data_IF_519292010940
#
_entry.id   IF_519292010940
#
_cell.length_a   1.000
_cell.length_b   1.000
_cell.length_c   1.000
_cell.angle_alpha   90.00
_cell.angle_beta   90.00
_cell.angle_gamma   90.00
#
_symmetry.space_group_name_H-M   'P 1'
#
loop_
_entity.id
_entity.type
_entity.pdbx_description
1 polymer ?
#
# COMPACT_ATOMS: atom_id res chain seq x y z
N UNK A 1 -10.39 -38.71 -39.11
CA UNK A 1 -8.88 -38.24 -38.68
C UNK A 1 -8.50 -36.70 -39.26
N UNK A 2 -8.63 -35.74 -38.37
CA UNK A 2 -7.91 -35.52 -37.23
C UNK A 2 -6.89 -34.85 -37.89
N UNK A 3 -7.17 -33.12 -38.15
CA UNK A 3 -6.34 -32.14 -38.36
C UNK A 3 -6.37 -31.09 -36.65
N UNK A 4 -5.52 -31.64 -35.82
CA UNK A 4 -5.67 -30.68 -34.79
C UNK A 4 -4.79 -28.97 -35.24
N UNK A 5 -5.31 -27.97 -35.50
CA UNK A 5 -5.13 -26.59 -35.95
C UNK A 5 -4.05 -26.43 -34.64
N UNK A 6 -2.84 -26.50 -34.52
CA UNK A 6 -1.48 -25.69 -33.75
C UNK A 6 -1.93 -24.25 -33.25
N UNK A 7 -2.98 -24.21 -32.28
CA UNK A 7 -3.03 -22.68 -31.34
C UNK A 7 -1.45 -22.39 -31.75
N UNK A 8 -1.13 -21.19 -32.35
CA UNK A 8 -0.21 -20.42 -32.12
C UNK A 8 0.42 -19.96 -31.01
N UNK A 9 1.39 -21.07 -30.38
CA UNK A 9 2.01 -20.20 -28.69
C UNK A 9 2.51 -18.92 -28.87
N UNK A 10 3.12 -18.22 -30.15
CA UNK A 10 3.34 -16.97 -30.66
C UNK A 10 2.25 -15.87 -29.49
N UNK A 11 1.47 -15.84 -29.53
CA UNK A 11 0.27 -14.69 -29.02
C UNK A 11 0.24 -14.50 -27.13
N UNK A 12 0.41 -15.54 -26.82
CA UNK A 12 0.84 -15.49 -25.06
C UNK A 12 2.08 -14.87 -25.15
N UNK A 13 2.73 -15.36 -25.53
CA UNK A 13 4.18 -14.48 -25.21
C UNK A 13 4.11 -13.47 -25.93
N UNK A 14 3.58 -12.74 -26.87
CA UNK A 14 3.37 -11.38 -27.17
C UNK A 14 2.52 -10.66 -25.82
N UNK A 15 1.57 -11.12 -26.01
CA UNK A 15 1.00 -10.41 -24.61
C UNK A 15 1.70 -9.87 -23.41
N UNK A 16 2.36 -11.22 -22.95
CA UNK A 16 3.56 -11.05 -21.59
C UNK A 16 4.58 -9.79 -22.15
N UNK A 17 4.94 -9.62 -23.00
CA UNK A 17 5.55 -8.54 -23.76
C UNK A 17 5.24 -6.91 -23.65
N UNK A 18 3.55 -7.24 -24.12
CA UNK A 18 3.36 -6.11 -24.37
C UNK A 18 3.04 -5.54 -22.72
N UNK A 19 2.41 -6.28 -22.19
CA UNK A 19 1.82 -5.94 -20.25
C UNK A 19 2.78 -5.29 -19.68
N UNK A 20 4.20 -6.35 -19.95
CA UNK A 20 5.78 -5.43 -19.37
C UNK A 20 6.23 -4.13 -19.81
N UNK A 21 6.02 -3.82 -21.31
CA UNK A 21 6.44 -2.57 -21.74
C UNK A 21 5.50 -1.99 -20.81
N UNK A 22 4.09 -2.02 -20.92
CA UNK A 22 3.02 -1.02 -20.81
C UNK A 22 3.07 -0.70 -18.93
N UNK A 23 3.42 -1.75 -18.34
CA UNK A 23 3.31 -1.56 -17.17
C UNK A 23 4.97 -0.50 -16.62
N UNK A 24 6.18 -0.78 -17.34
CA UNK A 24 7.56 0.11 -16.86
C UNK A 24 6.95 1.45 -17.71
N UNK A 25 6.47 1.61 -18.89
CA UNK A 25 5.23 2.82 -19.34
C UNK A 25 4.91 3.77 -18.28
N UNK A 26 4.07 3.01 -17.65
CA UNK A 26 2.96 3.89 -16.86
C UNK A 26 3.74 4.02 -15.76
N UNK A 27 4.55 3.13 -14.75
CA UNK A 27 5.25 3.22 -13.76
C UNK A 27 5.82 4.10 -14.15
N UNK A 28 7.04 4.62 -14.85
CA UNK A 28 7.59 5.80 -15.05
C UNK A 28 7.22 6.95 -15.23
N UNK A 29 5.95 6.51 -16.24
CA UNK A 29 5.62 8.25 -16.82
C UNK A 29 4.73 8.54 -15.14
N UNK A 30 4.07 7.36 -14.05
CA UNK A 30 3.89 8.31 -12.77
C UNK A 30 4.75 8.68 -12.09
N UNK A 31 6.15 8.02 -12.18
CA UNK A 31 6.93 7.86 -10.99
C UNK A 31 7.88 9.57 -11.14
N UNK A 32 7.79 10.36 -13.10
CA UNK A 32 8.17 11.18 -12.98
C UNK A 32 6.73 12.06 -12.63
N UNK A 33 5.92 12.14 -12.71
CA UNK A 33 4.56 13.22 -12.35
C UNK A 33 4.42 13.02 -11.07
N UNK A 34 4.75 12.16 -10.45
CA UNK A 34 5.18 11.83 -8.51
C UNK A 34 6.21 13.07 -7.89
N UNK A 35 7.39 12.74 -8.97
CA UNK A 35 8.28 13.51 -8.37
C UNK A 35 8.01 14.85 -8.06
N UNK A 36 7.66 15.17 -9.16
CA UNK A 36 7.58 16.84 -9.11
C UNK A 36 5.94 17.30 -7.86
N UNK A 37 4.81 16.72 -8.24
CA UNK A 37 4.36 16.45 -7.14
C UNK A 37 4.51 16.64 -5.68
N UNK A 38 5.48 15.38 -5.73
CA UNK A 38 5.67 15.48 -4.20
C UNK A 38 6.81 16.50 -3.87
N UNK A 39 7.64 16.88 -4.54
CA UNK A 39 8.80 18.08 -4.39
C UNK A 39 7.92 19.49 -3.99
N UNK A 40 6.57 19.57 -4.80
CA UNK A 40 5.86 20.42 -4.60
C UNK A 40 5.22 21.01 -3.05
N UNK A 41 4.49 19.20 -2.76
CA UNK A 41 4.27 19.06 -1.31
C UNK A 41 4.68 19.32 -0.27
N UNK A 42 6.42 18.49 -0.75
CA UNK A 42 7.59 18.49 0.62
C UNK A 42 7.96 20.07 0.14
N UNK A 43 7.47 21.09 -0.62
CA UNK A 43 8.00 22.55 -0.21
C UNK A 43 6.70 23.49 0.27
N UNK A 44 5.80 23.06 -0.01
CA UNK A 44 4.73 23.39 1.01
C UNK A 44 4.31 22.73 2.48
N UNK A 45 4.55 21.39 2.80
CA UNK A 45 4.87 21.08 4.22
C UNK A 45 6.32 21.95 4.71
N UNK A 46 7.32 22.13 3.78
CA UNK A 46 8.50 23.02 4.79
C UNK A 46 8.40 24.06 5.11
N UNK A 47 6.88 25.09 4.60
CA UNK A 47 6.11 26.26 4.98
C UNK A 47 5.62 26.17 6.17
N UNK A 48 4.92 24.98 6.18
CA UNK A 48 3.85 24.56 7.31
C UNK A 48 4.88 24.35 8.34
N UNK A 49 5.79 23.70 8.45
CA UNK A 49 6.92 23.28 9.86
C UNK A 49 7.50 24.63 9.93
N UNK A 50 7.92 25.47 9.10
CA UNK A 50 8.52 26.80 9.34
C UNK A 50 7.76 27.80 10.20
N UNK A 51 6.54 27.84 9.67
CA UNK A 51 4.99 28.44 10.62
C UNK A 51 4.90 27.76 12.49
N UNK A 52 4.89 26.36 12.14
CA UNK A 52 4.69 25.55 13.48
C UNK A 52 5.55 25.77 14.43
N UNK A 53 7.19 25.89 13.83
CA UNK A 53 8.36 25.86 14.51
C UNK A 53 8.83 26.92 15.06
N UNK A 54 8.37 27.97 14.41
CA UNK A 54 8.52 29.44 14.70
C UNK A 54 7.38 29.86 15.66
N UNK A 55 6.16 29.50 15.51
CA UNK A 55 5.83 29.73 16.72
C UNK A 55 6.14 29.08 17.87
N UNK A 56 6.52 27.73 18.53
CA UNK A 56 7.05 27.07 19.54
C UNK A 56 8.62 27.73 19.95
N UNK A 57 9.37 28.76 18.53
CA UNK A 57 10.53 29.16 19.44
C UNK A 57 9.97 30.30 19.98
N UNK A 58 9.22 31.16 19.75
CA UNK A 58 8.49 32.35 20.04
C UNK A 58 8.21 31.95 21.53
N UNK A 59 7.33 31.14 21.71
CA UNK A 59 7.05 30.43 22.90
C UNK A 59 8.11 30.44 24.31
N UNK A 60 9.18 29.42 23.44
CA UNK A 60 10.64 28.72 24.14
C UNK A 60 11.11 30.18 24.20
N UNK A 61 11.50 31.49 23.41
CA UNK A 61 12.07 32.39 24.06
C UNK A 61 11.72 33.54 24.84
N UNK A 62 10.30 33.23 25.14
CA UNK A 62 9.56 33.95 26.16
C UNK A 62 10.19 33.16 27.09
N UNK A 63 10.08 31.87 27.62
CA UNK A 63 10.94 30.81 28.89
C UNK A 63 12.07 31.25 29.57
N UNK A 64 12.44 31.67 30.73
CA UNK A 64 13.73 31.79 31.05
C UNK A 64 13.71 30.70 32.07
N UNK A 65 14.66 29.44 31.47
CA UNK A 65 14.43 28.26 31.96
C UNK A 65 15.95 28.23 32.38
N UNK A 66 16.53 28.16 33.75
CA UNK A 66 18.16 27.60 34.15
C UNK A 66 18.76 26.43 33.80
N UNK A 67 19.83 26.94 33.07
CA UNK A 67 20.79 25.56 33.02
C UNK A 67 20.99 24.84 34.09
N UNK A 68 21.29 23.34 33.09
CA UNK A 68 21.55 22.39 34.38
C UNK A 68 23.16 23.07 34.69
N UNK A 69 23.37 23.04 36.57
CA UNK A 69 24.42 23.09 36.53
C UNK A 69 25.25 21.89 37.74
N UNK A 70 26.20 21.75 37.35
CA UNK A 70 27.83 20.81 38.11
C UNK A 70 27.62 21.35 39.71
N UNK A 71 26.97 20.18 40.24
CA UNK A 71 26.84 20.52 41.87
C UNK A 71 27.80 19.68 42.20
N UNK A 72 28.92 20.22 42.50
CA UNK A 72 30.43 19.89 43.09
C UNK A 72 30.39 20.82 44.52
N UNK A 73 29.71 20.86 45.41
CA UNK A 73 30.17 21.22 46.68
C UNK A 73 28.86 20.39 47.48
N UNK A 74 29.62 19.18 47.93
CA UNK A 74 30.44 19.06 48.92
C UNK A 74 31.00 17.65 49.08
N UNK A 75 32.25 17.94 49.62
CA UNK A 75 33.44 17.19 49.68
C UNK A 75 32.88 15.42 50.37
N UNK A 76 32.92 14.78 49.14
CA UNK A 76 32.03 13.16 49.02
C UNK A 76 31.95 12.55 50.23
N UNK A 77 30.76 12.50 51.17
CA UNK A 77 30.11 12.12 52.26
C UNK A 77 30.72 10.95 52.31
N UNK A 78 31.73 10.46 53.39
CA UNK A 78 32.12 9.32 53.31
C UNK A 78 30.87 7.91 52.65
N UNK A 79 31.12 7.59 51.74
CA UNK A 79 30.63 6.33 51.03
C UNK A 79 29.21 6.92 50.03
N UNK A 80 29.76 7.97 49.52
CA UNK A 80 28.92 8.07 48.10
C UNK A 80 29.64 7.30 47.15
N UNK A 81 29.02 6.77 46.17
CA UNK A 81 29.21 5.68 44.92
C UNK A 81 29.56 6.75 44.16
N UNK A 82 30.45 6.46 43.36
CA UNK A 82 31.19 7.55 41.88
C UNK A 82 30.89 7.00 40.88
N UNK A 83 30.43 7.60 39.41
CA UNK A 83 31.43 7.08 38.31
C UNK A 83 32.04 8.06 37.22
N UNK A 84 32.65 7.20 37.21
CA UNK A 84 33.84 7.71 35.81
C UNK A 84 33.40 7.39 34.31
N UNK A 85 33.65 8.63 33.69
CA UNK A 85 33.31 8.49 32.56
C UNK A 85 34.94 8.66 31.68
N UNK A 86 35.17 7.98 30.86
CA UNK A 86 36.72 7.91 29.95
C UNK A 86 36.18 8.22 28.71
N UNK A 87 37.37 8.42 27.98
CA UNK A 87 37.46 8.75 26.42
C UNK A 87 38.27 8.51 25.77
N UNK A 88 37.98 7.82 24.51
CA UNK A 88 39.12 7.42 23.75
C UNK A 88 39.43 8.08 22.55
N UNK A 89 39.26 9.49 22.78
CA UNK A 89 39.93 10.69 22.10
C UNK A 89 40.94 11.19 22.75
N UNK A 90 41.57 10.50 23.65
CA UNK A 90 42.52 10.99 24.79
C UNK A 90 41.85 12.55 25.91
N UNK A 91 40.62 12.48 25.92
CA UNK A 91 40.37 13.50 27.52
C UNK A 91 40.79 12.96 28.73
N UNK A 92 40.94 14.02 29.68
CA UNK A 92 41.24 13.13 30.90
C UNK A 92 39.56 12.57 31.49
N UNK A 93 40.10 11.31 32.32
CA UNK A 93 39.10 10.99 32.59
C UNK A 93 38.33 11.39 34.14
N UNK A 94 37.19 11.46 33.26
CA UNK A 94 36.00 12.63 34.52
C UNK A 94 35.36 11.68 35.54
N UNK A 95 35.33 11.79 36.82
CA UNK A 95 34.47 11.53 37.72
C UNK A 95 33.82 12.27 38.67
N UNK A 96 32.48 11.36 38.96
CA UNK A 96 31.28 12.45 39.24
C UNK A 96 30.43 11.49 40.54
N UNK A 97 29.80 12.18 41.15
CA UNK A 97 29.80 11.12 42.56
C UNK A 97 28.19 10.62 41.68
N UNK A 98 27.61 9.39 41.94
CA UNK A 98 26.51 8.90 41.29
C UNK A 98 25.50 8.75 42.63
N UNK A 99 24.17 9.71 41.88
CA UNK A 99 23.32 9.85 42.68
C UNK A 99 22.57 8.58 42.56
N UNK A 100 21.90 7.90 43.78
CA UNK A 100 21.16 7.35 43.62
C UNK A 100 19.70 7.87 43.85
N UNK A 101 19.12 7.04 42.50
CA UNK A 101 17.45 7.63 42.55
C UNK A 101 16.86 6.65 43.83
N UNK A 102 15.81 6.97 44.56
CA UNK A 102 14.75 6.27 45.64
C UNK A 102 14.42 5.41 44.86
N UNK A 103 14.22 4.14 45.43
CA UNK A 103 13.27 2.74 44.84
C UNK A 103 12.03 3.39 45.12
N UNK A 104 10.96 3.32 43.56
CA UNK A 104 9.50 3.11 43.40
C UNK A 104 8.96 1.61 43.60
N UNK A 105 7.79 1.80 43.80
CA UNK A 105 7.49 0.44 43.97
C UNK A 105 6.94 0.36 42.51
N UNK A 106 7.57 -1.35 41.76
CA UNK A 106 6.67 -1.36 40.69
C UNK A 106 5.36 -1.83 40.51
N UNK A 107 4.64 -1.41 39.37
CA UNK A 107 3.10 -2.51 39.33
C UNK A 107 3.67 -3.62 38.45
N UNK A 108 2.64 -4.77 38.99
CA UNK A 108 3.03 -6.19 37.95
C UNK A 108 2.99 -5.47 36.08
N UNK A 109 3.24 -6.83 35.77
CA UNK A 109 2.95 -6.26 34.05
C UNK A 109 1.83 -6.52 33.67
N UNK A 110 1.02 -5.98 32.58
CA UNK A 110 -0.21 -5.81 32.35
C UNK A 110 -0.33 -5.26 30.83
N UNK A 111 -0.69 -5.89 29.44
CA UNK A 111 -1.10 -4.96 28.66
C UNK A 111 -2.94 -5.00 28.75
N UNK A 112 -2.70 -3.56 27.82
CA UNK A 112 -3.99 -2.75 27.79
C UNK A 112 -5.02 -3.80 27.29
N UNK A 113 -6.26 -3.61 27.44
CA UNK A 113 -7.55 -5.05 27.44
C UNK A 113 -8.30 -3.97 26.99
N UNK A 114 -9.74 -4.14 26.46
CA UNK A 114 -10.38 -3.20 25.92
C UNK A 114 -11.83 -4.10 27.15
N UNK A 115 -12.58 -3.08 27.76
CA UNK A 115 -13.62 -3.90 28.49
C UNK A 115 -14.83 -4.43 27.98
N UNK A 116 -15.64 -4.92 28.28
CA UNK A 116 -17.09 -5.62 27.92
C UNK A 116 -17.95 -6.04 28.74
N UNK A 117 -18.60 -5.91 28.49
CA UNK A 117 -20.15 -6.27 29.03
C UNK A 117 -21.20 -7.49 28.61
N UNK A 118 -20.89 -7.39 27.19
CA UNK A 118 -21.02 -8.81 26.32
C UNK A 118 -19.94 -8.85 25.67
N UNK A 119 -20.34 -10.80 25.19
CA UNK A 119 -19.18 -11.20 24.38
C UNK A 119 -19.10 -10.31 22.91
N UNK A 120 -17.71 -10.01 22.05
CA UNK A 120 -17.71 -9.84 20.78
C UNK A 120 -17.13 -11.26 20.10
N UNK A 121 -18.16 -11.31 19.24
CA UNK A 121 -17.83 -12.18 18.09
C UNK A 121 -16.75 -12.23 17.40
N UNK A 122 -15.66 -12.94 16.69
CA UNK A 122 -14.30 -12.48 16.41
C UNK A 122 -13.98 -13.37 15.26
N UNK A 123 -13.88 -13.16 13.74
CA UNK A 123 -13.56 -13.88 12.56
C UNK A 123 -11.99 -15.05 13.38
N UNK A 124 -11.79 -16.09 12.65
CA UNK A 124 -10.08 -16.58 13.02
C UNK A 124 -9.35 -15.16 11.77
N UNK A 125 -8.18 -15.47 12.40
CA UNK A 125 -6.78 -14.84 11.45
C UNK A 125 -6.61 -16.15 10.99
N UNK A 126 -6.41 -15.36 9.84
CA UNK A 126 -6.03 -16.65 9.16
C UNK A 126 -4.29 -16.27 8.13
N UNK A 127 -3.81 -15.22 9.13
CA UNK A 127 -2.90 -14.33 8.26
C UNK A 127 -1.98 -13.56 9.77
N UNK A 128 -0.78 -14.13 10.00
CA UNK A 128 0.26 -13.75 11.16
C UNK A 128 0.44 -12.26 10.84
N UNK A 129 0.18 -11.43 11.56
CA UNK A 129 0.41 -9.63 11.32
C UNK A 129 1.61 -9.42 12.39
N UNK A 130 2.14 -10.16 13.27
CA UNK A 130 3.01 -9.73 13.48
C UNK A 130 3.94 -10.95 14.19
N UNK A 131 5.40 -11.21 14.14
CA UNK A 131 6.23 -12.37 14.99
C UNK A 131 6.54 -11.96 16.49
N UNK A 132 6.04 -12.48 17.24
CA UNK A 132 6.22 -11.96 18.64
C UNK A 132 7.81 -11.75 19.04
N UNK A 133 8.43 -10.33 19.36
CA UNK A 133 9.69 -10.41 19.88
C UNK A 133 9.96 -10.83 21.35
N UNK A 134 10.70 -12.48 21.77
CA UNK A 134 10.96 -12.94 22.66
C UNK A 134 12.24 -12.58 23.66
N UNK A 135 13.10 -11.82 22.71
CA UNK A 135 14.38 -11.62 23.35
C UNK A 135 15.17 -12.13 22.49
N UNK A 136 16.95 -11.86 22.39
CA UNK A 136 17.37 -12.07 21.12
C UNK A 136 18.03 -13.92 21.87
N UNK A 137 18.18 -13.81 23.04
CA UNK A 137 18.58 -14.81 24.15
C UNK A 137 18.21 -16.11 24.33
N UNK A 138 16.43 -15.63 23.71
CA UNK A 138 15.65 -16.89 23.38
C UNK A 138 15.74 -17.13 21.85
N UNK A 139 15.12 -16.57 21.21
CA UNK A 139 15.63 -16.62 19.57
C UNK A 139 16.92 -17.36 19.08
N UNK A 140 17.89 -16.83 19.93
CA UNK A 140 19.13 -18.41 19.86
C UNK A 140 19.00 -19.97 20.11
N UNK A 141 18.60 -19.64 20.53
CA UNK A 141 18.12 -21.04 21.50
C UNK A 141 16.56 -22.29 21.03
N UNK A 142 16.09 -21.47 20.30
CA UNK A 142 14.55 -22.00 19.82
C UNK A 142 14.22 -21.71 18.64
N UNK A 143 14.94 -21.55 17.38
CA UNK A 143 14.73 -21.42 16.27
C UNK A 143 13.22 -21.96 15.47
N UNK A 144 13.20 -22.96 16.26
CA UNK A 144 11.64 -23.89 15.73
C UNK A 144 10.26 -23.44 16.49
N UNK A 145 10.16 -22.87 17.15
CA UNK A 145 9.27 -22.12 17.52
C UNK A 145 8.43 -20.97 16.50
N UNK A 146 9.75 -19.95 16.14
CA UNK A 146 9.38 -19.21 15.09
C UNK A 146 8.59 -19.77 13.57
N UNK A 147 9.53 -20.94 13.44
CA UNK A 147 8.78 -21.71 12.20
C UNK A 147 7.51 -22.72 12.44
N UNK A 148 7.25 -23.11 13.72
CA UNK A 148 6.34 -23.62 13.76
C UNK A 148 5.04 -22.63 13.72
N UNK A 149 5.01 -21.34 14.59
CA UNK A 149 4.39 -20.86 15.00
C UNK A 149 3.70 -19.76 13.37
N UNK A 150 4.71 -19.96 12.62
CA UNK A 150 4.47 -19.38 10.90
C UNK A 150 3.69 -20.53 9.94
N UNK A 151 3.93 -21.82 10.45
CA UNK A 151 3.45 -22.75 9.80
C UNK A 151 1.95 -22.98 10.15
N UNK A 152 1.47 -22.86 11.30
CA UNK A 152 0.02 -22.66 11.62
C UNK A 152 -0.58 -21.66 10.89
N UNK A 153 -0.06 -20.16 10.06
CA UNK A 153 -0.77 -19.36 9.13
C UNK A 153 -0.71 -19.76 8.16
N UNK A 154 -0.19 -21.33 7.96
CA UNK A 154 -0.12 -21.17 6.08
C UNK A 154 1.52 -20.73 5.55
N UNK A 155 2.34 -20.31 6.52
CA UNK A 155 3.27 -19.58 5.95
C UNK A 155 3.20 -18.02 5.83
N UNK A 156 1.99 -17.55 5.84
CA UNK A 156 0.82 -16.30 5.89
C UNK A 156 1.32 -15.38 6.71
N UNK A 157 2.79 -14.42 6.70
CA UNK A 157 3.06 -13.17 7.27
C UNK A 157 2.93 -11.75 6.69
N UNK A 158 2.53 -11.06 7.50
CA UNK A 158 1.92 -9.78 6.84
C UNK A 158 3.44 -9.06 6.52
N UNK A 159 3.88 -8.47 5.14
CA UNK A 159 5.06 -7.84 4.98
C UNK A 159 6.14 -8.82 4.39
N UNK A 160 5.79 -10.49 3.82
CA UNK A 160 6.21 -11.42 3.22
C UNK A 160 6.35 -11.03 2.06
N UNK A 161 5.51 -9.52 1.25
CA UNK A 161 5.28 -9.98 -0.47
C UNK A 161 6.54 -9.21 -0.94
N UNK A 162 7.53 -9.81 -1.40
CA UNK A 162 8.60 -9.24 -2.21
C UNK A 162 7.95 -8.85 -3.58
N UNK A 163 6.76 -9.03 -4.10
CA UNK A 163 5.89 -9.00 -5.49
C UNK A 163 5.79 -7.15 -5.82
N UNK A 164 6.36 -6.36 -7.01
CA UNK A 164 6.16 -5.04 -7.10
C UNK A 164 5.42 -5.00 -7.34
N UNK A 165 4.87 -4.23 -6.24
CA UNK A 165 3.34 -3.87 -6.18
C UNK A 165 2.87 -2.98 -7.35
N UNK A 166 1.50 -3.71 -7.98
CA UNK A 166 0.75 -2.80 -8.99
C UNK A 166 -0.29 -2.57 -7.70
N UNK A 167 -0.31 -1.07 -7.83
CA UNK A 167 -1.90 -0.66 -6.72
C UNK A 167 -2.93 -0.61 -8.10
N UNK A 168 -4.20 -0.42 -7.46
CA UNK A 168 -5.10 -0.43 -8.29
C UNK A 168 -5.36 0.64 -9.54
N UNK A 169 -5.17 1.78 -9.06
CA UNK A 169 -4.59 2.79 -9.75
C UNK A 169 -3.84 2.60 -11.29
N UNK A 170 -2.54 1.88 -10.85
CA UNK A 170 -2.12 1.55 -12.11
C UNK A 170 -2.41 -0.02 -12.60
N UNK A 171 -3.43 -0.64 -11.82
CA UNK A 171 -3.51 -1.77 -12.46
C UNK A 171 -5.26 -1.45 -13.71
N UNK A 172 -5.92 -0.02 -12.73
CA UNK A 172 -7.19 0.16 -14.33
C UNK A 172 -5.90 1.48 -15.62
N UNK A 173 -5.31 1.47 -15.06
CA UNK A 173 -4.86 2.09 -16.52
C UNK A 173 -3.65 1.38 -17.05
N UNK A 174 -3.40 -0.05 -16.86
CA UNK A 174 -2.75 -0.99 -17.55
C UNK A 174 -3.84 -1.52 -18.00
N UNK A 175 -4.81 -1.99 -17.73
CA UNK A 175 -5.96 -2.24 -18.78
C UNK A 175 -6.63 -1.49 -19.50
N UNK A 176 -6.82 -0.49 -19.61
CA UNK A 176 -7.04 0.47 -20.27
C UNK A 176 -5.89 0.98 -21.45
N UNK A 177 -4.53 0.80 -20.96
CA UNK A 177 -3.65 0.76 -22.11
C UNK A 177 -3.44 -0.38 -22.97
N UNK A 178 -3.39 -1.59 -22.39
CA UNK A 178 -3.95 -2.55 -22.90
C UNK A 178 -4.98 -3.00 -23.76
N UNK A 179 -6.11 -2.33 -23.55
CA UNK A 179 -7.31 -2.58 -24.59
C UNK A 179 -7.19 -1.55 -25.41
N UNK A 180 -6.36 -0.66 -25.98
CA UNK A 180 -6.16 0.18 -27.02
C UNK A 180 -5.45 -0.56 -28.50
N UNK A 181 -4.67 -1.70 -27.53
CA UNK A 181 -4.25 -2.38 -28.95
C UNK A 181 -4.82 -3.68 -29.17
N UNK A 182 -5.48 -3.48 -30.71
CA UNK A 182 -6.43 -3.78 -31.50
C UNK A 182 -6.27 -6.14 -31.90
N UNK A 183 -6.91 -6.94 -31.37
CA UNK A 183 -7.12 -8.18 -31.25
C UNK A 183 -6.45 -8.72 -32.91
N UNK A 184 -6.49 -7.57 -33.98
CA UNK A 184 -6.09 -8.20 -35.65
C UNK A 184 -4.85 -7.75 -35.42
N UNK A 185 -3.65 -7.21 -34.75
CA UNK A 185 -2.57 -7.39 -34.82
C UNK A 185 -1.36 -8.65 -33.99
N UNK A 186 -2.09 -9.94 -34.52
CA UNK A 186 -1.97 -10.67 -34.33
C UNK A 186 -1.15 -11.33 -35.53
N UNK A 187 -1.13 -10.79 -36.65
CA UNK A 187 -1.32 -11.64 -37.81
C UNK A 187 -0.34 -10.76 -38.95
N UNK A 188 0.24 -9.44 -38.63
CA UNK A 188 0.89 -8.58 -39.45
C UNK A 188 2.28 -8.16 -38.95
N UNK A 189 3.64 -9.20 -39.17
CA UNK A 189 4.72 -9.31 -38.69
C UNK A 189 5.45 -8.70 -40.19
N UNK A 190 5.13 -7.67 -40.60
CA UNK A 190 5.92 -7.27 -41.99
C UNK A 190 6.80 -6.17 -41.34
N UNK A 191 8.48 -6.91 -41.58
CA UNK A 191 9.64 -6.19 -40.70
C UNK A 191 10.14 -5.03 -41.49
N UNK A 192 9.17 -3.57 -41.52
CA UNK A 192 10.02 -2.78 -41.92
C UNK A 192 9.82 -1.29 -41.14
N UNK A 193 11.21 -1.01 -40.78
CA UNK A 193 11.15 0.18 -39.45
C UNK A 193 10.32 1.35 -39.92
N UNK A 194 10.44 1.58 -41.48
CA UNK A 194 10.47 3.08 -41.83
C UNK A 194 8.62 3.72 -41.54
N UNK A 195 7.97 2.44 -42.23
CA UNK A 195 6.17 2.81 -41.87
C UNK A 195 5.73 2.50 -40.21
N UNK A 196 6.61 2.32 -39.39
CA UNK A 196 5.96 2.94 -38.16
C UNK A 196 6.70 4.47 -37.71
N UNK A 197 7.25 5.20 -38.20
CA UNK A 197 7.30 6.50 -37.85
C UNK A 197 6.67 7.39 -38.74
N UNK A 198 5.70 7.34 -39.61
CA UNK A 198 4.53 7.80 -40.31
C UNK A 198 2.85 7.60 -39.38
N UNK A 199 2.87 6.28 -39.32
CA UNK A 199 1.65 6.30 -38.35
C UNK A 199 1.81 7.16 -36.98
N UNK A 200 2.94 7.15 -36.36
CA UNK A 200 3.10 7.84 -35.29
C UNK A 200 2.75 9.03 -35.80
N UNK A 201 3.15 9.54 -36.58
CA UNK A 201 3.17 11.44 -37.10
C UNK A 201 1.23 11.18 -37.08
N UNK A 202 0.92 10.73 -37.62
CA UNK A 202 -0.96 10.80 -38.23
C UNK A 202 -1.70 10.97 -37.44
N UNK A 203 -1.03 9.86 -36.11
CA UNK A 203 -1.79 9.95 -34.70
C UNK A 203 -1.67 11.47 -33.71
N UNK A 204 -0.89 12.37 -33.95
CA UNK A 204 -0.55 13.27 -33.17
C UNK A 204 -1.17 14.47 -33.73
N UNK A 205 -1.02 14.62 -35.45
CA UNK A 205 -2.03 15.97 -35.94
C UNK A 205 -3.56 16.00 -36.04
N UNK A 206 -4.13 15.01 -35.51
CA UNK A 206 -5.88 14.92 -34.96
C UNK A 206 -6.46 15.14 -34.13
N UNK A 207 -5.22 15.70 -33.00
CA UNK A 207 -5.81 15.96 -31.60
C UNK A 207 -6.70 17.20 -31.38
N UNK A 208 -7.09 17.96 -32.42
CA UNK A 208 -8.17 18.45 -32.07
C UNK A 208 -9.23 18.23 -33.02
N UNK A 209 -10.06 17.86 -32.36
CA UNK A 209 -11.57 17.80 -32.62
C UNK A 209 -12.78 16.74 -31.28
N UNK A 210 -13.23 17.23 -30.76
CA UNK A 210 -13.73 17.19 -29.33
C UNK A 210 -15.78 16.78 -30.44
N UNK A 211 -15.85 15.31 -30.75
CA UNK A 211 -16.94 14.71 -30.69
C UNK A 211 -16.84 13.50 -30.89
N UNK A 212 -17.18 12.14 -30.57
CA UNK A 212 -17.71 11.63 -30.62
C UNK A 212 -16.98 9.87 -30.59
N UNK A 213 -16.27 9.64 -29.59
CA UNK A 213 -15.81 8.45 -29.13
C UNK A 213 -17.05 7.26 -28.79
N UNK A 214 -16.64 5.84 -29.66
CA UNK A 214 -18.08 4.95 -29.32
C UNK A 214 -17.14 4.78 -27.81
N UNK A 215 -18.39 3.99 -26.90
CA UNK A 215 -18.82 3.48 -26.01
C UNK A 215 -17.31 2.38 -26.25
N UNK A 216 -16.39 2.80 -25.33
CA UNK A 216 -14.57 1.46 -25.00
C UNK A 216 -14.95 0.19 -24.97
N UNK A 217 -14.95 -0.68 -25.63
CA UNK A 217 -15.23 -2.01 -25.84
C UNK A 217 -14.77 -2.45 -24.10
N UNK A 218 -15.54 -3.70 -23.81
CA UNK A 218 -15.14 -4.04 -22.65
C UNK A 218 -13.71 -4.78 -22.92
N UNK A 219 -12.54 -4.27 -21.80
CA UNK A 219 -11.90 -5.09 -21.98
C UNK A 219 -11.46 -6.90 -22.77
N UNK A 220 -10.96 -7.34 -23.56
CA UNK A 220 -10.81 -8.80 -24.10
C UNK A 220 -9.58 -9.67 -23.16
N UNK A 221 -10.55 -10.91 -22.69
CA UNK A 221 -9.90 -12.08 -21.56
C UNK A 221 -8.86 -12.32 -22.09
N UNK A 222 -7.91 -12.13 -23.30
CA UNK A 222 -6.72 -12.27 -23.41
C UNK A 222 -6.04 -11.07 -22.80
N UNK A 223 -6.36 -9.98 -22.43
CA UNK A 223 -5.69 -8.88 -21.42
C UNK A 223 -5.28 -9.33 -20.09
N UNK A 224 -6.73 -9.85 -19.70
CA UNK A 224 -6.63 -10.29 -18.32
C UNK A 224 -5.85 -11.65 -17.74
N UNK A 225 -5.77 -12.58 -19.16
CA UNK A 225 -5.01 -13.69 -19.11
C UNK A 225 -3.65 -13.41 -19.05
N UNK A 226 -3.17 -12.29 -19.45
CA UNK A 226 -1.82 -11.92 -19.92
C UNK A 226 -1.47 -11.20 -18.59
N UNK A 227 -2.22 -10.69 -18.01
CA UNK A 227 -1.67 -10.02 -16.56
C UNK A 227 -1.90 -10.71 -15.17
N UNK A 228 -2.79 -11.80 -15.12
CA UNK A 228 -2.37 -12.91 -14.30
C UNK A 228 -0.97 -13.46 -14.79
N UNK A 229 -0.89 -13.59 -15.43
CA UNK A 229 0.57 -14.63 -15.59
C UNK A 229 1.30 -13.46 -15.64
N UNK A 230 1.60 -12.71 -15.37
CA UNK A 230 2.77 -11.32 -15.22
C UNK A 230 2.87 -11.50 -13.66
N UNK A 231 1.54 -11.50 -13.10
CA UNK A 231 1.28 -11.12 -11.46
C UNK A 231 0.32 -12.26 -11.09
N UNK A 232 1.06 -13.21 -10.59
CA UNK A 232 0.38 -14.76 -9.91
C UNK A 232 -0.25 -14.18 -8.81
N UNK A 233 0.26 -13.58 -8.41
CA UNK A 233 0.24 -13.16 -6.37
C UNK A 233 -1.27 -12.31 -6.27
N UNK A 234 -1.88 -11.63 -8.04
CA UNK A 234 -3.14 -10.62 -7.69
C UNK A 234 -4.43 -11.13 -8.64
N UNK A 235 -4.18 -12.36 -8.67
CA UNK A 235 -5.42 -13.16 -8.16
C UNK A 235 -5.63 -13.65 -9.99
N UNK A 236 -6.13 -14.88 -10.13
CA UNK A 236 -6.84 -15.17 -10.97
C UNK A 236 -7.54 -14.00 -12.39
N UNK A 237 -7.47 -14.57 -13.37
CA UNK A 237 -8.22 -13.63 -14.52
C UNK A 237 -9.19 -13.50 -14.40
N UNK A 238 -10.33 -13.97 -13.94
CA UNK A 238 -11.77 -13.74 -13.75
C UNK A 238 -11.88 -13.10 -12.59
N UNK A 239 -10.61 -13.17 -11.46
CA UNK A 239 -10.78 -12.03 -10.46
C UNK A 239 -10.36 -10.96 -10.91
N UNK A 240 -9.31 -10.64 -11.59
CA UNK A 240 -8.85 -9.86 -12.62
C UNK A 240 -9.67 -8.38 -12.61
N UNK A 241 -10.35 -9.81 -14.02
CA UNK A 241 -12.09 -9.41 -14.98
C UNK A 241 -12.79 -8.21 -13.06
N UNK A 242 -13.40 -8.92 -12.58
CA UNK A 242 -14.23 -8.85 -11.81
C UNK A 242 -13.59 -7.30 -10.86
N UNK A 243 -12.81 -7.18 -10.44
CA UNK A 243 -12.00 -6.73 -9.80
C UNK A 243 -11.68 -5.22 -10.44
N UNK A 244 -11.67 -4.93 -11.66
CA UNK A 244 -11.59 -4.06 -13.05
C UNK A 244 -12.81 -3.04 -13.23
N UNK A 245 -13.86 -4.37 -12.99
CA UNK A 245 -15.48 -3.73 -12.99
C UNK A 245 -15.81 -3.44 -12.01
N UNK A 246 -15.49 -3.38 -10.94
CA UNK A 246 -15.72 -3.04 -9.42
C UNK A 246 -15.09 -1.65 -9.20
N UNK A 247 -13.93 -1.23 -9.79
CA UNK A 247 -13.03 -0.46 -9.80
C UNK A 247 -13.47 0.75 -10.77
N UNK A 248 -13.98 0.26 -11.60
CA UNK A 248 -14.52 1.42 -13.32
C UNK A 248 -16.12 1.70 -13.01
N UNK A 249 -17.04 0.85 -12.13
CA UNK A 249 -18.09 1.11 -11.98
C UNK A 249 -17.95 1.87 -9.90
N UNK A 250 -17.48 1.97 -9.37
CA UNK A 250 -17.18 2.62 -8.51
C UNK A 250 -16.64 4.04 -8.66
N UNK A 251 -16.06 4.24 -9.93
CA UNK A 251 -15.78 5.76 -10.27
C UNK A 251 -17.02 6.78 -10.52
N UNK A 252 -18.24 5.92 -11.01
CA UNK A 252 -19.12 6.65 -11.77
C UNK A 252 -19.76 7.48 -10.52
N UNK A 253 -20.04 9.05 -10.67
CA UNK A 253 -20.64 9.19 -9.51
C UNK A 253 -22.09 9.17 -9.29
N UNK A 254 -22.80 8.17 -8.18
CA UNK A 254 -23.86 7.84 -7.82
C UNK A 254 -24.19 6.21 -8.42
N UNK A 255 -23.31 5.94 -8.93
CA UNK A 255 -23.59 4.20 -8.94
C UNK A 255 -23.55 3.64 -8.26
N UNK A 256 -24.46 2.97 -7.29
CA UNK A 256 -24.56 2.00 -6.55
C UNK A 256 -24.23 0.50 -6.84
N UNK A 257 -23.73 -0.40 -6.34
CA UNK A 257 -23.55 -2.27 -6.46
C UNK A 257 -24.80 -2.30 -7.35
N UNK A 258 -24.82 -3.24 -8.26
CA UNK A 258 -25.80 -3.79 -8.96
C UNK A 258 -27.14 -4.20 -8.21
N UNK A 259 -26.63 -4.86 -6.88
CA UNK A 259 -27.12 -5.76 -5.68
C UNK A 259 -27.60 -4.78 -4.95
N UNK A 260 -27.04 -3.34 -4.87
CA UNK A 260 -27.66 -2.43 -3.93
C UNK A 260 -29.22 -1.80 -3.99
N UNK A 261 -30.28 -1.96 -3.69
CA UNK A 261 -31.39 -1.16 -4.12
C UNK A 261 -31.12 0.36 -3.44
N UNK A 262 -31.42 1.41 -4.24
CA UNK A 262 -31.15 2.41 -3.64
C UNK A 262 -32.08 3.09 -2.85
N UNK A 263 -32.01 3.95 -1.94
CA UNK A 263 -32.83 4.58 -0.79
C UNK A 263 -34.13 5.11 -0.92
N UNK A 264 -35.44 4.62 -0.63
CA UNK A 264 -36.62 5.15 -1.08
C UNK A 264 -37.03 6.57 -0.82
N UNK A 265 -36.24 7.22 0.08
CA UNK A 265 -36.35 8.38 0.60
C UNK A 265 -35.39 9.56 -0.03
N UNK A 266 -34.56 8.76 -1.38
CA UNK A 266 -33.70 9.57 -1.93
C UNK A 266 -34.13 9.91 -3.61
N UNK A 267 -33.35 10.79 -4.00
CA UNK A 267 -33.73 11.78 -5.08
C UNK A 267 -33.75 10.41 -6.05
N UNK A 268 -32.61 9.49 -6.21
CA UNK A 268 -32.56 8.02 -6.85
C UNK A 268 -32.87 6.76 -6.73
N UNK A 269 -34.44 6.91 -6.03
CA UNK A 269 -35.50 6.15 -5.93
C UNK A 269 -35.83 5.23 -6.89
N UNK A 270 -35.87 4.17 -6.98
CA UNK A 270 -36.45 3.28 -8.11
C UNK A 270 -37.39 2.21 -7.49
N UNK A 271 -38.09 1.78 -8.69
CA UNK A 271 -39.51 1.10 -8.41
C UNK A 271 -39.17 -0.41 -8.28
N UNK A 272 -39.05 -0.85 -7.67
CA UNK A 272 -38.38 -2.65 -7.10
C UNK A 272 -39.37 -3.77 -6.40
N UNK A 273 -39.32 -4.52 -6.42
CA UNK A 273 -40.07 -5.28 -5.60
C UNK A 273 -39.63 -5.46 -4.07
N UNK A 274 -40.68 -5.72 -3.51
CA UNK A 274 -40.81 -5.44 -1.60
C UNK A 274 -39.77 -6.03 -0.89
N UNK A 275 -39.14 -7.77 -1.66
CA UNK A 275 -38.10 -8.47 -1.31
C UNK A 275 -36.79 -7.82 -1.38
N UNK A 276 -36.27 -7.40 -2.50
CA UNK A 276 -35.32 -6.25 -3.01
C UNK A 276 -35.03 -4.88 -1.86
N UNK A 277 -36.46 -4.28 -1.51
CA UNK A 277 -36.49 -2.96 -0.40
C UNK A 277 -35.98 -3.37 0.37
N UNK A 278 -36.67 -5.31 1.21
CA UNK A 278 -36.02 -5.71 2.64
C UNK A 278 -35.03 -6.33 2.66
N UNK A 279 -34.39 -6.37 1.64
CA UNK A 279 -33.43 -7.56 1.41
C UNK A 279 -32.18 -7.21 2.55
N UNK A 280 -31.59 -6.09 2.57
CA UNK A 280 -30.85 -5.60 3.59
C UNK A 280 -31.04 -5.70 5.14
N UNK A 281 -32.38 -5.44 5.22
CA UNK A 281 -33.03 -5.93 6.48
C UNK A 281 -32.95 -7.09 7.05
N UNK A 282 -33.52 -8.27 5.67
CA UNK A 282 -33.74 -9.42 5.90
C UNK A 282 -32.14 -10.09 6.29
N UNK A 283 -31.33 -9.76 5.50
CA UNK A 283 -29.96 -10.55 5.54
C UNK A 283 -29.02 -9.82 6.81
N UNK A 284 -29.04 -8.75 7.48
CA UNK A 284 -28.25 -8.11 8.49
C UNK A 284 -28.48 -8.29 9.63
N UNK A 285 -30.21 -8.11 9.69
CA UNK A 285 -30.92 -7.61 11.24
C UNK A 285 -30.50 -9.08 12.12
N UNK A 286 -30.21 -9.01 13.06
CA UNK A 286 -30.04 -9.87 13.88
C UNK A 286 -31.07 -10.78 14.96
#
# INVERSE_FOLDING_TARGET
MGQTGKKSEKGPVCWRKRVKSEYMRLRQLKRFRRADEVKSMFSSNRQKILERTEILNQEWKQRRIQPVHILTSVSSLRGTRECSVTSDLDFPTQVIPLKTLNAVASVPIMYSWSPLQQNFMVEDETVLHNIPYMGDEVLDQDGTFIEELIKNYDGKVHGDRECGFINDEIFVELVNALGQYNDDDDDDDGDDPEEREEKQKDLEDHRDDKESRPPRKFPSDKIFEAISSMFPDKGTAEELKEKYKELTEQQLPGALPPECTPNIDGPNAKSVQREQSLHSFHTLFC
#
